data_IF_195315886555
#
_entry.id   IF_195315886555
#
_cell.length_a   1.000
_cell.length_b   1.000
_cell.length_c   1.000
_cell.angle_alpha   90.00
_cell.angle_beta   90.00
_cell.angle_gamma   90.00
#
_symmetry.space_group_name_H-M   'P 1'
#
loop_
_entity.id
_entity.type
_entity.pdbx_description
1 polymer ?
#
# COMPACT_ATOMS: atom_id res chain seq x y z
N UNK A 1 -24.25 26.54 -43.43
CA UNK A 1 -23.16 26.06 -42.86
C UNK A 1 -22.42 25.77 -41.61
N UNK A 2 -22.77 26.58 -40.53
CA UNK A 2 -22.08 26.63 -38.88
C UNK A 2 -22.76 25.83 -38.50
N UNK A 3 -23.69 24.98 -38.24
CA UNK A 3 -24.18 24.00 -37.67
C UNK A 3 -23.11 22.35 -37.67
N UNK A 4 -22.29 21.96 -38.68
CA UNK A 4 -21.18 21.57 -39.09
C UNK A 4 -20.32 21.33 -38.31
N UNK A 5 -19.49 22.51 -37.85
CA UNK A 5 -18.66 23.17 -37.61
C UNK A 5 -18.48 23.09 -36.02
N UNK A 6 -19.79 23.30 -35.41
CA UNK A 6 -20.10 23.19 -33.92
C UNK A 6 -20.19 21.93 -33.61
N UNK A 7 -20.76 20.85 -34.50
CA UNK A 7 -20.96 19.45 -33.80
C UNK A 7 -18.98 18.50 -33.89
N UNK A 8 -18.33 19.06 -34.77
CA UNK A 8 -17.37 19.07 -35.38
C UNK A 8 -16.61 19.46 -34.08
N UNK A 9 -16.26 20.20 -33.44
CA UNK A 9 -15.36 21.08 -32.10
C UNK A 9 -15.97 20.23 -31.33
N UNK A 10 -17.18 20.21 -30.79
CA UNK A 10 -17.99 19.46 -29.93
C UNK A 10 -17.25 17.59 -29.61
N UNK A 11 -17.41 17.15 -30.78
CA UNK A 11 -17.04 15.63 -30.79
C UNK A 11 -15.41 16.09 -30.74
N UNK A 12 -14.65 16.96 -31.34
CA UNK A 12 -12.88 16.45 -30.74
C UNK A 12 -12.80 16.68 -29.19
N UNK A 13 -13.63 18.17 -28.83
CA UNK A 13 -13.22 18.63 -27.22
C UNK A 13 -13.64 17.21 -26.75
N UNK A 14 -14.44 16.29 -26.58
CA UNK A 14 -15.14 14.85 -25.99
C UNK A 14 -14.36 14.53 -26.16
N UNK A 15 -13.81 14.07 -27.04
CA UNK A 15 -12.32 12.87 -27.48
C UNK A 15 -11.12 13.34 -26.72
N UNK A 16 -10.76 14.78 -26.75
CA UNK A 16 -9.55 15.63 -26.01
C UNK A 16 -9.79 15.21 -24.67
N UNK A 17 -11.12 15.14 -24.09
CA UNK A 17 -11.70 15.21 -22.88
C UNK A 17 -11.22 13.65 -22.16
N UNK A 18 -12.20 12.69 -22.88
CA UNK A 18 -11.85 11.27 -23.04
C UNK A 18 -10.39 10.79 -22.71
N UNK A 19 -9.32 11.35 -23.99
CA UNK A 19 -8.15 10.92 -23.49
C UNK A 19 -7.23 11.70 -22.50
N UNK A 20 -7.76 12.71 -21.94
CA UNK A 20 -7.20 13.24 -20.64
C UNK A 20 -7.53 12.27 -19.76
N UNK A 21 -8.48 11.96 -19.56
CA UNK A 21 -9.28 11.25 -18.27
C UNK A 21 -8.52 9.84 -18.21
N UNK A 22 -7.69 9.40 -19.51
CA UNK A 22 -6.84 7.87 -20.05
C UNK A 22 -5.41 8.47 -19.26
N UNK A 23 -5.39 9.54 -19.93
CA UNK A 23 -3.73 9.57 -19.24
C UNK A 23 -3.54 10.00 -17.84
N UNK A 24 -4.86 10.65 -16.91
CA UNK A 24 -4.71 10.93 -15.95
C UNK A 24 -4.93 9.38 -14.80
N UNK A 25 -5.79 8.60 -15.71
CA UNK A 25 -5.67 7.04 -15.20
C UNK A 25 -4.48 6.21 -14.93
N UNK A 26 -3.70 6.25 -16.07
CA UNK A 26 -2.71 5.92 -16.59
C UNK A 26 -1.84 6.20 -15.55
N UNK A 27 -1.64 7.69 -15.32
CA UNK A 27 -0.59 7.96 -14.43
C UNK A 27 -0.98 8.08 -13.50
N UNK A 28 -1.99 8.27 -12.15
CA UNK A 28 -2.39 7.49 -11.19
C UNK A 28 -1.71 6.17 -10.89
N UNK A 29 -1.89 4.87 -12.18
CA UNK A 29 -2.37 3.88 -11.91
C UNK A 29 -0.50 3.75 -11.68
N UNK A 30 0.76 4.62 -12.10
CA UNK A 30 1.94 4.35 -12.29
C UNK A 30 2.41 4.77 -11.10
N UNK A 31 1.57 5.85 -10.64
CA UNK A 31 2.25 6.36 -9.06
C UNK A 31 1.83 5.28 -7.87
N UNK A 32 0.47 4.78 -8.28
CA UNK A 32 0.26 3.69 -7.36
C UNK A 32 1.38 2.20 -7.43
N UNK A 33 2.19 2.58 -8.76
CA UNK A 33 2.67 1.24 -8.93
C UNK A 33 4.49 1.47 -8.25
N UNK A 34 4.62 2.57 -7.98
CA UNK A 34 5.95 2.90 -7.64
C UNK A 34 6.49 2.35 -6.16
N UNK A 35 7.37 2.13 -6.15
CA UNK A 35 7.93 1.57 -4.52
C UNK A 35 7.45 2.81 -3.60
N UNK A 36 7.69 2.52 -2.27
CA UNK A 36 7.67 3.40 -1.36
C UNK A 36 8.32 3.92 -1.18
N UNK A 37 9.88 3.79 -1.62
CA UNK A 37 11.00 4.89 -2.34
C UNK A 37 11.47 5.48 -2.78
N UNK A 38 10.35 5.54 -3.77
CA UNK A 38 10.41 6.14 -5.06
C UNK A 38 9.59 7.40 -5.07
N UNK A 39 7.85 6.52 -4.31
CA UNK A 39 6.98 7.65 -3.92
C UNK A 39 7.55 8.55 -3.48
N UNK A 40 7.96 8.19 -1.99
CA UNK A 40 8.86 9.75 -1.34
C UNK A 40 9.69 10.35 -1.68
N UNK A 41 10.53 9.80 -2.62
CA UNK A 41 11.24 10.95 -3.39
C UNK A 41 10.70 11.37 -4.09
N UNK A 42 9.72 11.28 -5.06
CA UNK A 42 8.51 12.11 -5.57
C UNK A 42 8.01 12.97 -5.03
N UNK A 43 7.23 12.67 -4.21
CA UNK A 43 6.78 13.64 -3.36
C UNK A 43 7.67 14.79 -2.52
N UNK A 44 9.01 14.24 -2.48
CA UNK A 44 10.08 15.61 -1.74
C UNK A 44 10.38 16.41 -2.98
N UNK A 45 10.89 15.76 -4.12
CA UNK A 45 11.19 16.76 -5.37
C UNK A 45 10.17 17.38 -5.06
N UNK A 46 8.80 17.07 -5.32
CA UNK A 46 7.77 18.14 -6.11
C UNK A 46 7.73 19.07 -5.15
N UNK A 47 7.20 19.11 -3.27
CA UNK A 47 7.62 19.60 -2.65
C UNK A 47 8.80 21.00 -2.57
N UNK A 48 10.13 20.34 -3.34
CA UNK A 48 11.17 21.05 -3.44
C UNK A 48 11.09 22.46 -4.67
N UNK A 49 10.04 21.80 -5.38
CA UNK A 49 10.22 22.68 -6.45
C UNK A 49 9.54 24.32 -5.91
N UNK A 50 9.44 25.81 -7.01
CA UNK A 50 9.62 27.14 -6.61
C UNK A 50 8.33 27.32 -6.96
N UNK A 51 7.66 26.74 -7.58
CA UNK A 51 5.91 26.69 -7.80
C UNK A 51 5.21 26.21 -6.63
N UNK A 52 5.70 24.98 -6.36
CA UNK A 52 4.59 24.42 -5.00
C UNK A 52 4.71 24.89 -4.04
N UNK A 53 6.04 25.90 -3.54
CA UNK A 53 6.70 26.67 -2.39
C UNK A 53 5.87 28.13 -2.97
N UNK A 54 5.35 28.27 -4.31
CA UNK A 54 4.96 29.51 -3.92
C UNK A 54 3.34 29.26 -3.95
N UNK A 55 2.62 28.09 -4.41
CA UNK A 55 1.59 27.90 -4.00
C UNK A 55 0.54 27.62 -2.45
N UNK A 56 1.84 27.45 -1.82
CA UNK A 56 1.31 27.05 -0.35
C UNK A 56 2.08 28.57 0.46
N UNK A 57 3.02 29.26 0.12
CA UNK A 57 3.51 30.36 1.15
C UNK A 57 3.07 31.61 0.52
N UNK A 58 2.91 31.92 -0.75
CA UNK A 58 2.86 33.22 -1.37
C UNK A 58 1.34 33.22 -1.60
N UNK A 59 0.37 31.95 -2.31
CA UNK A 59 -0.76 32.01 -2.66
C UNK A 59 -1.93 31.06 -1.67
N UNK A 60 -1.45 30.84 -1.09
CA UNK A 60 -2.32 29.64 -0.11
C UNK A 60 -3.26 29.02 -0.99
N UNK A 61 -3.02 28.75 -2.13
CA UNK A 61 -4.09 28.02 -2.60
C UNK A 61 -3.42 26.11 -2.32
N UNK A 62 -2.34 25.95 -1.93
CA UNK A 62 -2.32 24.76 -1.52
C UNK A 62 -2.08 24.70 0.33
N UNK A 63 -2.55 23.69 1.16
CA UNK A 63 -2.45 23.48 2.80
C UNK A 63 -2.46 21.92 2.95
N UNK A 64 -1.40 22.03 4.09
CA UNK A 64 -1.95 20.79 4.60
C UNK A 64 -2.75 20.21 5.51
N UNK A 65 -3.25 19.38 5.46
CA UNK A 65 -4.23 18.66 6.87
C UNK A 65 -3.67 17.40 6.92
N UNK A 66 -3.53 17.80 8.25
CA UNK A 66 -2.67 16.13 9.71
C UNK A 66 -3.45 15.38 9.32
N UNK A 67 -3.38 14.02 9.51
CA UNK A 67 -4.51 12.87 9.38
C UNK A 67 -4.45 12.99 11.06
N UNK A 68 -5.30 12.25 11.62
CA UNK A 68 -5.94 12.22 12.73
C UNK A 68 -5.23 11.09 12.98
N UNK A 69 -4.59 11.03 14.38
CA UNK A 69 -4.36 9.65 14.71
C UNK A 69 -2.86 9.82 14.35
N UNK A 70 -2.35 10.24 13.50
CA UNK A 70 -1.04 10.02 13.29
C UNK A 70 0.25 10.98 14.46
N UNK A 71 0.85 10.86 15.06
CA UNK A 71 2.25 11.28 15.99
C UNK A 71 3.51 10.89 14.96
N UNK A 72 4.62 12.17 15.60
CA UNK A 72 5.82 12.42 15.36
C UNK A 72 6.38 11.18 15.77
N UNK A 73 7.44 10.29 15.32
CA UNK A 73 8.15 9.77 15.44
C UNK A 73 9.42 10.05 16.61
N UNK A 74 9.45 9.80 17.57
CA UNK A 74 10.25 10.30 18.52
C UNK A 74 11.91 9.70 18.24
N UNK A 75 12.55 10.46 17.39
CA UNK A 75 14.26 10.49 17.06
C UNK A 75 14.87 9.11 16.78
N UNK A 76 14.27 7.87 17.14
CA UNK A 76 15.13 6.67 17.33
C UNK A 76 15.22 6.57 15.35
N UNK A 77 16.00 7.18 14.77
CA UNK A 77 16.54 6.59 13.24
C UNK A 77 16.79 4.82 13.48
N UNK A 78 16.00 4.35 13.32
CA UNK A 78 15.80 3.31 12.90
C UNK A 78 16.76 2.55 11.66
N UNK A 79 17.70 2.25 11.70
CA UNK A 79 17.76 1.75 10.10
C UNK A 79 17.35 0.61 9.66
N UNK A 80 17.20 0.94 7.87
CA UNK A 80 16.70 -0.25 7.01
C UNK A 80 17.48 -1.38 7.00
N UNK A 81 19.32 -1.04 7.04
CA UNK A 81 20.03 -2.35 7.60
C UNK A 81 20.66 -3.30 8.07
N UNK A 82 19.10 -3.71 9.21
CA UNK A 82 19.16 -4.75 10.24
C UNK A 82 17.86 -5.20 10.05
N UNK A 83 16.75 -5.03 9.51
CA UNK A 83 15.27 -5.61 9.66
C UNK A 83 14.78 -6.37 8.64
N UNK A 84 15.78 -6.85 7.45
CA UNK A 84 15.78 -8.07 6.81
C UNK A 84 16.42 -8.84 8.05
N UNK A 85 16.05 -9.04 9.60
CA UNK A 85 16.61 -9.98 10.24
C UNK A 85 16.12 -11.33 9.41
N UNK A 86 17.90 -11.76 9.10
CA UNK A 86 17.27 -13.37 8.78
C UNK A 86 16.96 -14.04 9.84
N UNK A 87 15.86 -13.49 10.43
CA UNK A 87 15.42 -14.17 11.50
C UNK A 87 14.18 -15.02 11.12
N UNK A 88 15.32 -16.40 10.46
CA UNK A 88 14.71 -17.77 10.26
C UNK A 88 13.18 -18.24 10.79
N UNK A 89 12.46 -17.99 9.83
CA UNK A 89 10.65 -18.08 10.37
C UNK A 89 10.93 -19.49 10.90
N UNK A 90 10.65 -18.61 12.22
CA UNK A 90 10.22 -19.58 13.87
C UNK A 90 9.43 -20.37 13.82
N UNK A 91 9.34 -21.28 13.08
CA UNK A 91 7.83 -22.63 13.00
C UNK A 91 7.78 -23.53 14.02
N UNK A 92 8.93 -23.52 15.08
CA UNK A 92 8.95 -23.91 16.24
C UNK A 92 8.19 -22.89 16.92
N UNK A 93 8.31 -21.81 17.26
CA UNK A 93 7.52 -20.87 18.39
C UNK A 93 6.14 -21.37 17.49
N UNK A 94 5.63 -21.21 16.66
CA UNK A 94 4.32 -20.86 15.44
C UNK A 94 3.72 -22.21 16.48
N UNK A 95 4.28 -23.08 16.23
CA UNK A 95 4.23 -25.00 16.57
C UNK A 95 3.66 -24.43 18.03
N UNK A 96 4.61 -24.38 18.85
CA UNK A 96 4.24 -24.56 20.24
C UNK A 96 3.53 -23.00 21.04
N UNK A 97 3.10 -22.32 20.36
CA UNK A 97 1.92 -21.43 20.90
C UNK A 97 0.79 -22.16 21.57
N UNK A 98 0.21 -23.30 20.75
CA UNK A 98 -0.69 -23.86 21.26
C UNK A 98 -0.52 -25.59 21.25
N UNK A 99 -0.54 -26.25 22.26
CA UNK A 99 0.08 -27.82 22.45
C UNK A 99 -1.17 -28.33 21.60
N UNK A 100 -2.22 -27.90 21.13
CA UNK A 100 -3.30 -28.90 20.22
C UNK A 100 -2.69 -28.47 18.77
N UNK A 101 -2.05 -27.62 18.28
CA UNK A 101 -1.81 -27.42 16.88
C UNK A 101 -1.09 -28.34 16.45
N UNK A 102 0.26 -28.91 16.82
CA UNK A 102 1.17 -30.31 16.39
C UNK A 102 0.26 -31.27 16.26
N UNK A 103 -0.53 -31.87 17.19
CA UNK A 103 -1.60 -32.78 16.94
C UNK A 103 -2.96 -32.94 15.88
N UNK A 104 -3.32 -31.58 15.83
CA UNK A 104 -4.21 -31.19 14.70
C UNK A 104 -3.28 -31.35 13.72
N UNK A 105 -2.71 -30.51 13.27
CA UNK A 105 -1.90 -30.36 11.92
C UNK A 105 -1.76 -32.06 11.27
N UNK A 106 -1.11 -33.22 12.62
CA UNK A 106 -0.71 -34.18 12.29
C UNK A 106 -2.09 -35.22 11.59
N UNK A 107 -2.99 -35.12 12.64
CA UNK A 107 -4.22 -35.44 11.98
C UNK A 107 -4.86 -35.14 10.69
N UNK A 108 -4.56 -33.54 10.43
CA UNK A 108 -5.49 -33.22 8.86
C UNK A 108 -4.09 -33.83 7.89
N UNK A 109 -2.59 -33.46 7.90
CA UNK A 109 -1.44 -33.93 6.86
C UNK A 109 -1.84 -36.05 7.13
N UNK A 110 -2.07 -36.59 7.75
CA UNK A 110 -2.72 -37.70 7.80
C UNK A 110 -3.99 -38.13 6.69
N UNK A 111 -5.06 -37.26 7.22
CA UNK A 111 -6.31 -37.50 6.36
C UNK A 111 -6.13 -36.91 4.82
N UNK A 112 -5.44 -36.36 4.60
CA UNK A 112 -5.23 -35.38 3.59
C UNK A 112 -3.96 -35.44 2.64
N UNK A 113 -3.18 -36.48 3.16
CA UNK A 113 -1.82 -36.62 2.86
C UNK A 113 -0.89 -35.45 2.46
N UNK A 114 0.21 -35.90 2.18
CA UNK A 114 1.40 -34.62 2.77
C UNK A 114 1.25 -33.79 0.95
N UNK A 115 1.05 -34.10 0.09
CA UNK A 115 1.25 -33.30 -1.25
C UNK A 115 -0.17 -32.40 -0.74
N UNK A 116 -1.44 -32.69 -0.86
CA UNK A 116 -2.38 -31.81 -0.41
C UNK A 116 -2.31 -30.61 0.72
N UNK A 117 -1.83 -31.38 1.72
CA UNK A 117 -1.59 -30.26 2.82
C UNK A 117 -0.47 -29.32 2.52
N UNK A 118 0.66 -29.61 2.15
CA UNK A 118 1.50 -28.99 0.72
C UNK A 118 0.80 -27.63 0.28
N UNK A 119 -0.46 -27.92 -0.34
CA UNK A 119 -0.87 -27.06 -1.33
C UNK A 119 -1.96 -26.48 -0.70
N UNK A 120 -2.20 -26.48 0.33
CA UNK A 120 -2.87 -26.12 1.72
C UNK A 120 -2.17 -24.37 1.87
N UNK A 121 -1.33 -24.72 2.63
CA UNK A 121 -0.06 -24.20 3.17
C UNK A 121 0.68 -23.05 2.15
N UNK A 122 0.69 -23.40 0.65
CA UNK A 122 1.20 -22.60 -0.03
C UNK A 122 0.29 -22.32 -1.48
N UNK A 123 -0.91 -22.30 -1.33
CA UNK A 123 -1.74 -22.42 -2.35
C UNK A 123 -3.53 -22.25 -1.46
N UNK A 124 -4.08 -21.67 -2.51
CA UNK A 124 -5.75 -20.84 -2.75
C UNK A 124 -6.58 -21.78 -2.35
N UNK A 125 -6.42 -23.25 -1.29
CA UNK A 125 -7.29 -24.01 -1.06
C UNK A 125 -8.71 -24.03 -0.42
N UNK A 126 -9.63 -24.39 -0.22
CA UNK A 126 -10.58 -24.10 0.07
C UNK A 126 -10.73 -24.45 1.76
N UNK A 127 -10.20 -23.89 2.75
CA UNK A 127 -10.40 -24.49 3.80
C UNK A 127 -11.83 -24.97 4.36
N UNK A 128 -12.81 -24.60 3.71
CA UNK A 128 -14.11 -24.95 4.67
C UNK A 128 -14.39 -27.06 4.05
N UNK A 129 -13.55 -26.65 3.12
CA UNK A 129 -13.72 -28.39 2.35
C UNK A 129 -12.66 -29.13 3.28
N UNK A 130 -11.88 -28.54 4.22
CA UNK A 130 -10.66 -29.75 4.94
C UNK A 130 -11.53 -30.01 5.85
N UNK A 131 -12.34 -28.94 6.67
CA UNK A 131 -13.25 -28.89 7.79
C UNK A 131 -14.02 -29.78 8.04
N UNK A 132 -14.64 -29.81 6.48
CA UNK A 132 -15.64 -31.03 5.97
C UNK A 132 -14.70 -32.70 6.34
N UNK A 133 -13.78 -32.77 5.40
CA UNK A 133 -12.94 -33.57 4.99
C UNK A 133 -12.76 -34.67 6.00
N UNK A 134 -12.03 -33.61 6.95
CA UNK A 134 -11.20 -33.96 8.37
C UNK A 134 -11.83 -34.40 9.51
N UNK A 135 -13.76 -33.73 9.34
CA UNK A 135 -13.98 -33.46 10.69
C UNK A 135 -13.96 -33.03 11.49
N UNK A 136 -13.71 -31.96 11.44
CA UNK A 136 -12.94 -31.18 12.30
C UNK A 136 -13.88 -30.43 13.04
N UNK A 137 -13.91 -30.46 14.43
CA UNK A 137 -14.85 -30.07 15.58
C UNK A 137 -14.39 -28.66 15.65
N UNK A 138 -15.88 -27.24 15.55
CA UNK A 138 -15.63 -26.16 15.98
C UNK A 138 -14.08 -25.16 16.50
N UNK A 139 -13.76 -26.27 17.81
CA UNK A 139 -12.66 -25.73 18.54
C UNK A 139 -11.52 -25.93 17.30
N UNK A 140 -11.47 -27.07 17.26
CA UNK A 140 -10.11 -27.44 15.63
C UNK A 140 -10.15 -26.69 14.50
N UNK A 141 -11.47 -26.68 14.22
CA UNK A 141 -11.55 -25.73 13.20
C UNK A 141 -10.81 -23.84 13.24
N UNK A 142 -11.32 -23.70 14.30
CA UNK A 142 -10.44 -22.44 15.32
C UNK A 142 -8.92 -22.51 15.18
N UNK A 143 -8.84 -23.75 15.29
CA UNK A 143 -6.97 -23.62 16.30
C UNK A 143 -6.48 -23.46 14.68
N UNK A 144 -6.85 -24.55 14.06
CA UNK A 144 -6.54 -24.54 12.66
C UNK A 144 -6.14 -23.24 11.82
N UNK A 145 -7.51 -22.65 12.04
CA UNK A 145 -7.86 -21.01 11.08
C UNK A 145 -6.82 -19.93 11.79
N UNK A 146 -6.69 -20.11 12.81
CA UNK A 146 -5.48 -18.88 13.83
C UNK A 146 -4.37 -19.48 13.63
N UNK A 147 -3.74 -20.69 13.55
CA UNK A 147 -2.33 -21.42 12.66
C UNK A 147 -2.04 -20.54 11.50
N UNK A 148 -3.18 -20.94 10.67
CA UNK A 148 -3.06 -20.64 9.22
C UNK A 148 -2.93 -19.62 9.03
N UNK A 149 -3.72 -18.15 9.71
CA UNK A 149 -3.55 -16.62 9.79
C UNK A 149 -2.35 -16.57 9.96
N UNK A 150 -1.68 -17.15 11.00
CA UNK A 150 -0.25 -16.60 11.97
C UNK A 150 0.49 -17.39 10.81
N UNK A 151 1.06 -18.41 10.19
CA UNK A 151 1.62 -18.91 9.14
C UNK A 151 2.00 -18.07 8.25
N UNK A 152 0.65 -17.30 7.37
CA UNK A 152 0.52 -16.74 6.13
C UNK A 152 1.10 -15.35 7.02
N UNK A 153 0.67 -14.32 7.75
CA UNK A 153 1.34 -13.38 8.14
C UNK A 153 2.88 -13.51 8.85
N UNK A 154 3.21 -14.68 9.30
CA UNK A 154 5.02 -14.81 9.62
C UNK A 154 5.69 -15.13 7.98
N UNK A 155 4.88 -15.78 7.10
CA UNK A 155 5.67 -15.58 5.88
C UNK A 155 5.80 -14.46 5.30
N UNK A 156 4.77 -13.24 5.15
CA UNK A 156 4.61 -12.33 5.34
C UNK A 156 5.90 -11.25 5.68
N UNK A 157 6.11 -11.46 6.82
CA UNK A 157 7.31 -10.75 7.56
C UNK A 157 8.64 -11.37 7.38
N UNK A 158 9.19 -12.48 7.33
CA UNK A 158 10.19 -12.81 7.71
C UNK A 158 10.72 -13.14 6.19
N UNK A 159 10.13 -12.69 4.80
CA UNK A 159 11.15 -12.61 3.74
C UNK A 159 10.82 -14.12 3.10
N UNK A 160 10.48 -15.11 3.78
CA UNK A 160 10.57 -16.13 3.08
C UNK A 160 10.23 -16.43 1.37
N UNK A 161 9.46 -15.84 0.97
CA UNK A 161 9.11 -15.55 -0.52
C UNK A 161 10.43 -15.48 -1.65
N UNK A 162 11.68 -15.21 -0.69
CA UNK A 162 12.44 -14.69 -1.48
C UNK A 162 13.65 -16.32 -2.04
N UNK A 163 13.56 -17.40 -1.55
CA UNK A 163 14.11 -18.43 -1.39
C UNK A 163 13.47 -19.83 -2.20
N UNK A 164 12.02 -19.42 -2.14
CA UNK A 164 11.90 -20.92 -2.98
C UNK A 164 10.99 -20.64 -4.62
N UNK A 165 11.59 -20.38 -5.02
CA UNK A 165 10.96 -20.14 -6.56
C UNK A 165 12.33 -20.44 -7.79
N UNK A 166 12.13 -22.06 -7.84
CA UNK A 166 12.82 -22.12 -9.08
C UNK A 166 11.70 -21.88 -9.80
N UNK A 167 12.30 -20.98 -11.17
CA UNK A 167 12.22 -20.73 -12.56
C UNK A 167 10.85 -21.21 -13.49
N UNK A 168 9.87 -20.34 -13.43
CA UNK A 168 9.48 -19.74 -14.26
C UNK A 168 8.28 -18.67 -14.23
N UNK A 169 8.41 -17.54 -13.84
CA UNK A 169 7.51 -15.95 -14.75
C UNK A 169 8.20 -15.05 -13.66
N UNK A 170 8.22 -14.08 -14.25
CA UNK A 170 8.44 -13.07 -13.20
C UNK A 170 6.98 -12.38 -12.77
N UNK A 171 6.89 -13.04 -11.81
CA UNK A 171 5.85 -12.25 -10.72
C UNK A 171 6.14 -11.35 -10.13
N UNK A 172 5.60 -10.14 -9.98
CA UNK A 172 6.43 -9.07 -9.39
C UNK A 172 6.69 -9.46 -7.90
N UNK A 173 7.38 -9.47 -7.66
CA UNK A 173 8.34 -10.28 -5.86
C UNK A 173 7.43 -8.70 -5.58
N UNK A 174 6.71 -9.29 -4.15
CA UNK A 174 5.91 -8.59 -3.64
C UNK A 174 6.51 -8.15 -2.62
N UNK A 175 7.28 -6.61 -3.27
CA UNK A 175 8.05 -6.15 -2.41
C UNK A 175 7.05 -5.53 -1.16
N UNK A 176 7.37 -5.60 0.15
CA UNK A 176 6.27 -4.98 1.08
C UNK A 176 7.18 -4.25 1.63
N UNK A 177 6.79 -2.97 1.76
CA UNK A 177 7.45 -1.42 2.52
C UNK A 177 7.16 -1.69 4.07
N UNK A 178 7.72 -1.79 5.13
CA UNK A 178 6.91 -0.84 6.40
C UNK A 178 6.87 0.43 6.47
N UNK A 179 5.75 1.08 6.11
CA UNK A 179 5.85 2.47 6.19
C UNK A 179 5.40 3.56 7.35
N UNK A 180 4.61 2.75 8.15
CA UNK A 180 4.46 2.99 9.79
C UNK A 180 4.52 1.87 10.53
N UNK A 181 4.20 2.31 12.15
CA UNK A 181 4.21 1.34 13.28
C UNK A 181 2.80 1.72 13.84
N UNK A 182 1.70 0.83 14.30
CA UNK A 182 0.88 1.29 15.59
C UNK A 182 1.27 1.36 16.64
N UNK A 183 1.06 1.69 17.63
CA UNK A 183 1.02 1.78 19.05
C UNK A 183 -0.19 2.33 19.94
N UNK A 184 -0.38 1.64 20.93
CA UNK A 184 -1.25 1.78 21.51
C UNK A 184 -0.98 2.71 22.84
N UNK A 185 -1.91 3.89 23.11
CA UNK A 185 -1.44 5.05 24.17
C UNK A 185 -2.96 5.12 24.64
N UNK A 186 -3.04 4.53 25.90
CA UNK A 186 -3.85 4.69 26.46
C UNK A 186 -5.33 4.03 25.74
N UNK A 187 -6.54 4.44 25.86
CA UNK A 187 -7.09 4.12 24.79
C UNK A 187 -7.35 4.27 23.31
N UNK A 188 -6.23 4.78 22.86
CA UNK A 188 -5.95 5.16 21.46
C UNK A 188 -5.12 4.27 20.93
N UNK A 189 -5.43 4.17 19.22
CA UNK A 189 -4.06 3.89 18.64
C UNK A 189 -3.59 4.87 17.93
N UNK A 190 -2.30 5.21 17.68
CA UNK A 190 -1.62 5.95 17.12
C UNK A 190 -0.61 5.11 16.37
N UNK A 191 -0.94 5.78 14.93
CA UNK A 191 0.26 5.56 13.76
C UNK A 191 1.64 6.33 13.93
N UNK A 192 2.72 5.68 13.84
CA UNK A 192 3.57 6.55 13.90
C UNK A 192 4.65 6.33 12.68
N UNK A 193 5.02 6.75 11.58
CA UNK A 193 5.61 6.90 10.60
C UNK A 193 6.73 6.41 10.72
N UNK A 194 7.58 5.86 10.02
CA UNK A 194 8.97 5.33 10.20
C UNK A 194 10.35 6.39 10.03
N UNK A 195 9.68 7.76 8.75
CA UNK A 195 10.76 8.86 9.37
C UNK A 195 10.06 9.97 9.84
N UNK A 196 10.46 11.30 10.25
CA UNK A 196 9.97 12.13 10.52
C UNK A 196 9.91 13.26 9.71
N UNK A 197 10.25 12.72 8.46
CA UNK A 197 10.16 13.82 7.17
C UNK A 197 8.75 13.11 6.23
N UNK A 198 8.38 12.17 6.69
CA UNK A 198 7.32 11.34 5.93
C UNK A 198 6.08 12.35 5.77
N UNK A 199 5.51 12.00 4.92
CA UNK A 199 4.34 12.60 4.49
C UNK A 199 2.86 12.41 4.92
N UNK A 200 2.84 11.15 5.48
CA UNK A 200 1.95 10.95 6.61
C UNK A 200 2.06 11.92 7.91
N UNK A 201 3.06 12.47 8.25
CA UNK A 201 3.30 13.37 9.05
C UNK A 201 2.56 14.90 8.89
N UNK A 202 2.81 14.74 7.48
CA UNK A 202 1.91 16.27 6.58
C UNK A 202 0.52 16.02 6.64
N UNK A 203 0.10 15.33 6.34
CA UNK A 203 -1.44 14.21 6.06
C UNK A 203 -1.41 14.86 4.82
N UNK A 204 -2.97 15.08 4.40
CA UNK A 204 -3.44 14.93 2.54
C UNK A 204 -3.01 16.82 2.41
N UNK A 205 -3.01 16.64 1.18
CA UNK A 205 -2.82 17.98 0.38
C UNK A 205 -4.44 18.25 0.59
N UNK A 206 -4.67 19.63 0.82
CA UNK A 206 -5.83 20.29 0.38
C UNK A 206 -5.97 21.35 -0.51
N UNK A 207 -6.69 21.52 -2.08
CA UNK A 207 -6.16 22.27 -3.03
C UNK A 207 -7.82 23.01 -2.98
N UNK A 208 -7.47 24.50 -2.96
CA UNK A 208 -8.64 25.32 -2.73
C UNK A 208 -8.24 25.91 -5.03
N UNK A 209 -9.39 25.16 -5.48
CA UNK A 209 -9.51 25.61 -6.77
C UNK A 209 -10.06 26.67 -7.02
N UNK A 210 -11.05 27.47 -6.26
CA UNK A 210 -11.60 28.23 -6.37
C UNK A 210 -10.27 29.62 -6.46
N UNK A 211 -9.65 29.80 -5.31
CA UNK A 211 -8.32 30.97 -5.29
C UNK A 211 -7.35 30.57 -6.37
N UNK A 212 -7.49 28.96 -6.77
CA UNK A 212 -6.12 29.14 -8.08
C UNK A 212 -6.44 29.57 -9.17
N UNK A 213 -7.95 29.63 -9.40
CA UNK A 213 -8.94 29.98 -10.60
C UNK A 213 -8.75 31.79 -10.91
N UNK A 214 -8.90 32.27 -9.74
CA UNK A 214 -9.37 33.41 -9.34
C UNK A 214 -7.43 34.20 -9.59
N UNK A 215 -6.68 33.83 -9.29
CA UNK A 215 -5.55 33.76 -9.31
C UNK A 215 -4.86 33.97 -11.00
N UNK A 216 -5.44 32.66 -11.58
CA UNK A 216 -5.12 32.11 -12.85
C UNK A 216 -5.79 33.25 -14.16
N UNK A 217 -6.78 34.19 -13.78
CA UNK A 217 -7.97 34.85 -14.50
C UNK A 217 -7.27 36.16 -14.24
N UNK A 218 -6.92 36.31 -13.14
CA UNK A 218 -5.80 37.68 -12.62
C UNK A 218 -4.12 37.65 -13.28
N UNK A 219 -3.91 36.43 -14.27
CA UNK A 219 -2.79 36.64 -14.53
C UNK A 219 -1.33 36.55 -13.77
N UNK A 220 -1.60 36.44 -12.61
CA UNK A 220 -0.09 36.35 -11.78
C UNK A 220 0.20 35.21 -11.63
N UNK A 221 0.10 34.00 -12.38
CA UNK A 221 0.81 32.97 -12.63
C UNK A 221 1.19 33.12 -13.82
N UNK A 222 2.67 33.41 -14.36
CA UNK A 222 3.54 33.20 -15.63
C UNK A 222 2.85 32.39 -16.66
N UNK A 223 2.22 32.54 -17.78
CA UNK A 223 1.68 31.36 -18.50
C UNK A 223 2.92 30.37 -18.97
N UNK A 224 4.22 30.68 -18.97
CA UNK A 224 5.23 29.50 -18.98
C UNK A 224 5.06 28.34 -17.87
N UNK A 225 4.60 28.53 -16.64
CA UNK A 225 4.62 27.98 -15.59
C UNK A 225 3.03 26.85 -15.56
N UNK A 226 2.37 27.29 -16.47
CA UNK A 226 1.04 26.41 -16.75
C UNK A 226 1.14 25.60 -17.36
N UNK A 227 1.89 25.38 -18.39
CA UNK A 227 1.95 24.37 -19.60
C UNK A 227 3.01 22.93 -18.96
N UNK A 228 3.48 23.40 -17.50
CA UNK A 228 3.88 22.54 -16.48
C UNK A 228 3.00 21.60 -16.24
N UNK A 229 1.73 22.00 -15.66
CA UNK A 229 0.50 21.33 -15.29
C UNK A 229 -0.15 20.88 -15.59
N UNK A 230 -0.77 21.00 -17.00
CA UNK A 230 -1.36 20.36 -17.91
C UNK A 230 -0.80 19.18 -18.46
#
# INVERSE_FOLDING_TARGET
>A
MEMGSLKQAFREKTAQTLRQKQIGRMKLGQLFSLPESEFRKLIKDLENTSLFKELIDKWKVICYRKFRGVGIPSSIEFREEGMFSSDNFDLEELLHQNPKTVPLLQKIGQSIGKNRFNELLYGNSNISEIEHQCQLTPEESRIFKDFLNRFELEKLTSGALASSYNESSPSPTARDFKIASIKREGDKLIIYPHTKEDYLIKGKYSIDYRRYEELYQKKNLAAKELNRIS
#
